data_IF_489074982199
#
_entry.id   IF_489074982199
#
_cell.length_a   1.000
_cell.length_b   1.000
_cell.length_c   1.000
_cell.angle_alpha   90.00
_cell.angle_beta   90.00
_cell.angle_gamma   90.00
#
_symmetry.space_group_name_H-M   'P 1'
#
loop_
_entity.id
_entity.type
_entity.pdbx_description
1 polymer ?
#
# COMPACT_ATOMS: atom_id res chain seq x y z
N UNK A 1 10.03 19.65 -22.53
CA UNK A 1 9.95 18.51 -22.99
C UNK A 1 8.90 18.62 -24.00
N UNK A 2 9.00 18.78 -25.34
CA UNK A 2 8.23 18.40 -26.40
C UNK A 2 7.15 17.43 -25.61
N UNK A 3 5.95 17.33 -25.74
CA UNK A 3 4.81 16.57 -25.95
C UNK A 3 5.10 15.14 -26.54
N UNK A 4 5.62 14.30 -26.18
CA UNK A 4 5.53 12.94 -26.87
C UNK A 4 4.06 12.31 -27.30
N UNK A 5 3.15 12.88 -27.16
CA UNK A 5 1.85 12.23 -27.37
C UNK A 5 1.14 13.52 -27.90
N UNK A 6 0.11 12.94 -29.39
CA UNK A 6 -0.48 14.34 -30.26
C UNK A 6 -1.55 14.56 -29.40
N UNK A 7 -2.14 13.26 -28.78
CA UNK A 7 -3.21 13.45 -27.83
C UNK A 7 -3.74 12.82 -26.49
N UNK A 8 -4.43 13.19 -25.72
CA UNK A 8 -5.28 13.32 -24.46
C UNK A 8 -5.60 11.87 -24.56
N UNK A 9 -6.07 10.87 -25.52
CA UNK A 9 -5.87 9.51 -25.82
C UNK A 9 -4.97 8.83 -25.60
N UNK A 10 -3.87 9.05 -26.49
CA UNK A 10 -2.76 8.81 -26.50
C UNK A 10 -1.92 8.32 -24.91
N UNK A 11 -2.05 9.60 -24.20
CA UNK A 11 -1.67 9.43 -23.32
C UNK A 11 -2.18 9.16 -22.23
N UNK A 12 -3.44 8.79 -22.65
CA UNK A 12 -4.12 7.84 -21.10
C UNK A 12 -3.85 6.58 -21.68
N UNK A 13 -3.51 6.05 -23.06
CA UNK A 13 -3.28 4.46 -23.20
C UNK A 13 -1.72 4.26 -22.62
N UNK A 14 -1.05 5.69 -23.12
CA UNK A 14 0.62 5.58 -22.07
C UNK A 14 0.60 4.94 -20.50
N UNK A 15 -0.39 5.93 -20.32
CA UNK A 15 -0.28 6.20 -19.06
C UNK A 15 -0.96 4.35 -18.24
N UNK A 16 -1.97 4.18 -18.77
CA UNK A 16 -2.61 3.17 -18.02
C UNK A 16 -1.54 1.86 -18.30
N UNK A 17 -1.15 1.59 -19.31
CA UNK A 17 -0.24 0.93 -19.02
C UNK A 17 1.32 0.68 -18.56
N UNK A 18 1.72 1.91 -18.00
CA UNK A 18 3.03 2.37 -16.79
C UNK A 18 2.55 2.06 -15.40
N UNK A 19 3.62 1.71 -15.03
CA UNK A 19 3.74 1.51 -13.16
C UNK A 19 5.00 2.43 -12.87
N UNK A 20 5.04 3.32 -13.06
CA UNK A 20 5.31 4.42 -13.12
C UNK A 20 5.92 5.90 -13.83
N UNK A 21 6.76 6.81 -13.27
CA UNK A 21 6.75 7.99 -14.98
C UNK A 21 5.70 8.92 -14.53
N UNK A 22 4.89 8.92 -14.03
CA UNK A 22 3.44 9.64 -14.07
C UNK A 22 4.35 11.11 -13.84
N UNK A 23 5.03 11.82 -12.49
CA UNK A 23 5.62 12.84 -12.31
C UNK A 23 6.13 13.61 -13.68
N UNK A 24 6.38 12.92 -14.46
CA UNK A 24 6.74 13.91 -16.10
C UNK A 24 5.61 13.88 -16.84
N UNK A 25 4.38 13.54 -16.81
CA UNK A 25 3.43 13.99 -17.25
C UNK A 25 2.55 14.98 -16.92
N UNK A 26 2.31 15.79 -17.34
CA UNK A 26 1.70 16.63 -16.28
C UNK A 26 0.01 16.87 -16.60
N UNK A 27 -0.63 16.08 -15.05
CA UNK A 27 -1.81 15.59 -14.94
C UNK A 27 -2.10 15.87 -13.49
N UNK A 28 -3.16 16.00 -12.95
CA UNK A 28 -3.40 15.23 -11.43
C UNK A 28 -3.50 14.29 -10.98
N UNK A 29 -2.68 13.50 -10.38
CA UNK A 29 -2.64 11.87 -10.32
C UNK A 29 -3.40 11.76 -8.71
N UNK A 30 -4.72 11.14 -8.68
CA UNK A 30 -5.60 10.31 -7.63
C UNK A 30 -5.07 8.96 -7.97
N UNK A 31 -4.35 8.09 -8.76
CA UNK A 31 -3.94 7.15 -8.70
C UNK A 31 -2.99 6.52 -7.76
N UNK A 32 -1.95 7.25 -7.54
CA UNK A 32 -0.96 6.63 -6.62
C UNK A 32 -0.96 7.63 -5.38
N UNK A 33 -0.49 6.50 -4.21
CA UNK A 33 -1.11 6.18 -2.86
C UNK A 33 0.08 7.07 -1.53
N UNK A 34 0.68 8.00 -1.88
CA UNK A 34 1.51 8.48 -1.15
C UNK A 34 0.99 10.01 -0.25
N UNK A 35 2.36 10.41 0.55
CA UNK A 35 2.14 11.00 1.84
C UNK A 35 2.83 12.62 1.03
N UNK A 36 1.41 13.59 0.42
CA UNK A 36 1.82 14.59 -0.18
C UNK A 36 2.90 15.59 1.16
N UNK A 37 2.72 15.35 2.21
CA UNK A 37 3.29 16.05 3.18
C UNK A 37 4.54 15.77 3.57
N UNK A 38 5.42 14.92 3.28
CA UNK A 38 5.86 14.69 3.84
C UNK A 38 7.52 13.77 2.69
N UNK A 39 8.40 13.42 2.64
CA UNK A 39 9.35 14.59 3.70
C UNK A 39 9.09 15.75 3.31
N UNK A 40 9.51 16.72 4.13
CA UNK A 40 9.92 18.09 4.41
C UNK A 40 11.08 18.43 3.25
N UNK A 41 11.09 19.72 3.16
CA UNK A 41 12.85 20.60 2.15
C UNK A 41 13.21 20.72 3.03
N UNK A 42 14.26 20.63 4.41
CA UNK A 42 15.24 20.23 5.15
C UNK A 42 15.57 18.70 4.28
N UNK A 43 14.67 17.98 4.24
CA UNK A 43 15.18 16.58 3.80
C UNK A 43 15.49 16.21 2.46
N UNK A 44 15.15 17.27 1.50
CA UNK A 44 15.74 17.22 0.04
C UNK A 44 17.21 17.96 -0.21
N UNK A 45 17.31 19.17 0.64
CA UNK A 45 18.43 20.10 0.82
C UNK A 45 19.84 18.92 1.32
N UNK A 46 19.23 18.17 2.09
CA UNK A 46 20.24 17.18 2.79
C UNK A 46 20.30 16.37 1.81
N UNK A 47 19.97 15.62 1.20
CA UNK A 47 20.11 14.77 0.27
C UNK A 47 21.18 15.33 -1.27
N UNK A 48 20.61 16.85 -1.52
CA UNK A 48 21.62 17.29 -2.27
C UNK A 48 22.98 17.54 -1.98
N UNK A 49 23.18 18.28 -0.75
CA UNK A 49 24.56 18.06 -0.33
C UNK A 49 25.44 16.94 -0.12
N UNK A 50 25.08 16.12 0.08
CA UNK A 50 25.08 14.60 -0.21
C UNK A 50 25.52 13.83 -1.37
N UNK A 51 24.50 14.33 -2.69
CA UNK A 51 24.70 13.46 -3.63
C UNK A 51 26.06 12.93 -3.97
N UNK A 52 27.17 13.70 -3.97
CA UNK A 52 28.37 12.84 -4.51
C UNK A 52 29.15 12.02 -4.25
N UNK A 53 28.42 11.48 -2.71
CA UNK A 53 28.90 10.53 -1.89
C UNK A 53 27.75 9.45 -1.94
N UNK A 54 26.59 9.63 -1.43
CA UNK A 54 25.56 8.99 -1.66
C UNK A 54 25.43 8.20 -3.18
N UNK A 55 26.02 8.79 -4.38
CA UNK A 55 26.19 8.05 -5.77
C UNK A 55 27.72 7.07 -5.75
N UNK A 56 28.43 7.29 -5.08
CA UNK A 56 29.58 6.95 -5.47
C UNK A 56 30.46 5.68 -4.49
N UNK A 57 29.67 5.79 -3.52
CA UNK A 57 29.65 4.75 -2.49
C UNK A 57 28.67 3.65 -2.33
N UNK A 58 29.11 2.28 -1.94
CA UNK A 58 27.96 1.13 -1.66
C UNK A 58 27.10 1.88 -0.21
N UNK A 59 26.17 1.60 0.04
CA UNK A 59 25.44 1.52 0.97
C UNK A 59 26.00 0.63 1.86
N UNK A 60 25.09 0.19 2.98
CA UNK A 60 25.42 -0.38 4.43
C UNK A 60 25.43 -1.80 3.90
N UNK A 61 25.27 -2.46 5.05
CA UNK A 61 24.80 -3.97 4.81
C UNK A 61 23.43 -3.73 5.71
N UNK A 62 22.66 -5.17 5.41
CA UNK A 62 21.21 -5.51 6.13
C UNK A 62 21.28 -5.34 7.73
N UNK A 63 22.26 -5.63 8.35
CA UNK A 63 22.02 -5.33 9.89
C UNK A 63 21.91 -4.13 10.17
N UNK A 64 22.86 -3.16 9.70
CA UNK A 64 23.15 -1.64 9.95
C UNK A 64 21.71 -1.20 9.51
N UNK A 65 21.15 -1.68 8.03
CA UNK A 65 19.86 -0.67 7.83
C UNK A 65 19.10 -1.24 9.24
N UNK A 66 18.62 -2.52 9.38
CA UNK A 66 17.85 -2.77 10.21
C UNK A 66 17.89 -1.96 11.83
N UNK A 67 19.00 -2.04 12.20
CA UNK A 67 19.24 -0.82 13.25
C UNK A 67 19.00 1.00 12.89
N UNK A 68 18.94 1.28 11.65
CA UNK A 68 18.13 2.22 11.24
C UNK A 68 16.87 2.27 11.06
N UNK A 69 16.15 1.54 11.09
CA UNK A 69 14.29 0.87 10.95
C UNK A 69 14.38 0.59 12.56
N UNK A 70 14.86 -0.07 13.53
CA UNK A 70 14.92 -0.54 14.65
C UNK A 70 14.45 1.05 15.27
N UNK A 71 15.68 1.94 15.45
CA UNK A 71 15.43 3.68 15.80
C UNK A 71 14.09 3.92 15.59
N UNK A 72 13.23 3.85 13.87
CA UNK A 72 12.50 4.40 14.02
C UNK A 72 11.17 3.79 15.04
N UNK A 73 11.14 2.18 14.80
CA UNK A 73 9.89 1.46 15.15
C UNK A 73 10.30 1.09 16.56
N UNK A 74 11.30 1.49 17.13
CA UNK A 74 11.72 0.82 19.02
C UNK A 74 10.96 -0.52 18.96
N UNK A 75 11.86 -1.16 17.79
CA UNK A 75 12.20 -2.48 18.14
C UNK A 75 13.76 -2.73 17.65
N UNK A 76 14.07 -4.47 17.87
CA UNK A 76 15.57 -4.98 18.07
C UNK A 76 16.00 -5.27 16.59
N UNK A 77 16.92 -4.88 16.07
CA UNK A 77 17.33 -5.26 14.53
C UNK A 77 17.10 -6.89 13.97
N UNK A 78 17.12 -7.68 15.04
CA UNK A 78 17.24 -8.97 14.66
C UNK A 78 16.10 -9.85 13.86
N UNK A 79 15.06 -9.00 14.52
CA UNK A 79 13.54 -9.04 13.76
C UNK A 79 13.42 -8.31 12.33
N UNK A 80 13.90 -7.32 12.13
CA UNK A 80 13.69 -6.65 10.89
C UNK A 80 14.42 -7.25 9.57
N UNK A 81 14.16 -7.21 8.26
CA UNK A 81 14.78 -7.52 7.14
C UNK A 81 14.41 -6.03 6.46
N UNK A 82 15.01 -5.67 5.74
CA UNK A 82 14.99 -4.62 4.83
C UNK A 82 14.71 -4.79 3.33
N UNK A 83 14.18 -4.61 2.86
CA UNK A 83 13.96 -4.40 1.36
C UNK A 83 13.39 -3.55 0.45
N UNK A 84 14.09 -3.83 -0.70
CA UNK A 84 13.79 -2.71 -1.80
C UNK A 84 12.12 -2.30 -2.40
N UNK A 85 11.70 -1.45 -0.83
CA UNK A 85 10.51 -1.63 -1.15
C UNK A 85 9.84 -2.52 -0.89
N UNK A 86 8.74 -2.63 0.06
CA UNK A 86 8.14 -4.02 0.19
C UNK A 86 7.97 -4.95 -0.79
N UNK A 87 7.98 -4.72 -2.15
CA UNK A 87 7.50 -5.52 -3.68
C UNK A 87 8.93 -6.40 -3.49
N UNK A 88 10.19 -6.18 -3.05
CA UNK A 88 11.44 -7.45 -2.75
C UNK A 88 11.07 -8.32 -2.11
N UNK A 89 10.63 -8.03 -1.23
CA UNK A 89 10.21 -9.23 0.17
C UNK A 89 8.48 -9.47 -0.24
N UNK A 90 7.73 -8.90 -0.59
CA UNK A 90 6.66 -10.01 -0.92
C UNK A 90 6.89 -10.87 -2.38
N UNK A 91 7.78 -10.71 -3.11
CA UNK A 91 8.54 -11.28 -4.33
C UNK A 91 9.08 -12.85 -3.56
N UNK A 92 10.06 -12.49 -2.38
CA UNK A 92 10.43 -13.27 -1.59
C UNK A 92 9.55 -14.06 -1.11
N UNK A 93 8.63 -13.50 -0.15
CA UNK A 93 7.41 -14.11 0.93
C UNK A 93 6.82 -15.46 -0.59
N UNK A 94 5.86 -14.36 -1.40
CA UNK A 94 5.19 -15.51 -2.55
C UNK A 94 5.67 -16.14 -3.55
N UNK A 95 7.14 -15.88 -3.88
CA UNK A 95 7.20 -16.35 -5.02
C UNK A 95 8.74 -17.52 -4.80
N UNK A 96 8.70 -17.46 -3.23
CA UNK A 96 10.08 -18.40 -3.14
C UNK A 96 10.09 -18.95 -2.18
N UNK A 97 9.57 -18.44 -0.98
CA UNK A 97 9.48 -19.29 0.17
C UNK A 97 7.69 -19.99 0.55
N UNK A 98 6.41 -19.51 -0.08
CA UNK A 98 5.46 -19.31 0.42
C UNK A 98 4.86 -21.06 -0.47
N UNK A 99 4.78 -22.43 -0.41
CA UNK A 99 4.33 -23.15 -1.01
C UNK A 99 3.10 -23.32 -1.38
N UNK A 100 1.85 -22.65 -0.64
CA UNK A 100 0.73 -22.29 -0.64
C UNK A 100 0.39 -21.35 0.26
N UNK A 101 0.16 -20.00 -0.61
CA UNK A 101 -0.46 -19.09 -0.28
C UNK A 101 -2.03 -18.47 -0.32
N UNK A 102 -2.44 -17.97 0.81
CA UNK A 102 -3.80 -17.89 0.61
C UNK A 102 -4.23 -16.55 0.90
N UNK A 103 -4.80 -15.63 -0.10
CA UNK A 103 -5.14 -14.46 -0.17
C UNK A 103 -6.58 -13.53 -0.28
N UNK A 104 -7.09 -12.86 0.70
CA UNK A 104 -8.07 -11.98 0.49
C UNK A 104 -8.15 -11.30 -0.90
N UNK A 105 -9.66 -11.34 -1.66
CA UNK A 105 -10.04 -10.58 -2.52
C UNK A 105 -11.21 -9.65 -2.55
N UNK A 106 -11.08 -8.64 -3.32
CA UNK A 106 -9.92 -8.00 -3.93
C UNK A 106 -9.18 -7.02 -2.77
N UNK A 107 -7.76 -7.38 -3.31
CA UNK A 107 -6.55 -6.98 -2.71
C UNK A 107 -5.72 -6.41 -3.30
N UNK A 108 -4.17 -6.35 -3.37
CA UNK A 108 -2.90 -5.96 -3.27
C UNK A 108 -2.88 -7.03 -4.62
N UNK A 109 -3.09 -7.09 -5.81
CA UNK A 109 -2.39 -8.05 -6.85
C UNK A 109 -1.33 -8.66 -6.47
N UNK A 110 0.13 -7.80 -6.10
CA UNK A 110 1.56 -8.22 -6.01
C UNK A 110 1.63 -9.88 -5.24
N UNK A 111 0.77 -9.60 -4.24
CA UNK A 111 0.84 -11.02 -3.61
C UNK A 111 0.37 -12.21 -4.40
N UNK A 112 -0.42 -12.28 -5.38
CA UNK A 112 -0.83 -13.34 -6.39
C UNK A 112 0.26 -13.04 -7.75
N UNK A 113 0.42 -11.83 -7.87
CA UNK A 113 1.11 -12.15 -9.28
C UNK A 113 2.33 -12.79 -8.71
N UNK A 114 3.50 -12.15 -7.75
CA UNK A 114 4.40 -13.29 -7.57
C UNK A 114 4.46 -14.37 -7.45
N UNK A 115 3.58 -14.67 -6.89
CA UNK A 115 3.28 -16.97 -6.51
C UNK A 115 3.44 -17.27 -7.77
N UNK A 116 4.25 -18.67 -7.35
CA UNK A 116 4.27 -19.28 -8.95
C UNK A 116 3.17 -19.62 -9.36
N UNK A 117 2.39 -20.24 -10.32
CA UNK A 117 1.61 -21.10 -11.04
C UNK A 117 0.69 -22.06 -9.87
N UNK A 118 -0.52 -21.60 -9.59
CA UNK A 118 -1.35 -22.29 -8.85
C UNK A 118 -0.77 -22.88 -7.18
N UNK A 119 -0.13 -21.89 -6.65
CA UNK A 119 0.09 -21.42 -5.70
C UNK A 119 -0.41 -20.69 -4.43
N UNK A 120 -1.08 -19.50 -5.62
CA UNK A 120 -2.22 -18.34 -4.51
C UNK A 120 -3.35 -18.97 -4.79
N UNK A 121 -3.80 -18.55 -3.89
CA UNK A 121 -5.37 -19.30 -3.26
C UNK A 121 -6.03 -17.83 -3.10
N UNK A 122 -6.73 -17.14 -3.93
CA UNK A 122 -7.76 -16.33 -3.88
C UNK A 122 -9.11 -16.51 -2.85
N UNK A 123 -9.06 -16.12 -2.20
CA UNK A 123 -10.49 -15.66 -0.98
C UNK A 123 -11.11 -15.05 -0.77
N UNK A 124 -12.64 -15.02 -1.78
CA UNK A 124 -13.47 -13.92 -1.59
C UNK A 124 -13.86 -13.29 -0.48
N UNK A 125 -13.65 -11.58 -0.51
CA UNK A 125 -14.06 -10.98 0.72
C UNK A 125 -15.86 -10.89 1.02
N UNK A 126 -16.25 -10.65 1.56
CA UNK A 126 -17.93 -10.75 2.01
C UNK A 126 -18.59 -9.37 0.73
N UNK A 127 -18.93 -9.78 -0.15
CA UNK A 127 -20.02 -8.54 -1.27
C UNK A 127 -21.46 -8.78 -0.77
N UNK A 128 -21.71 -6.95 -0.40
CA UNK A 128 -20.96 -5.99 -1.16
C UNK A 128 -20.17 -5.48 -0.01
N UNK A 129 -20.03 -5.67 1.02
CA UNK A 129 -19.51 -5.27 2.11
C UNK A 129 -17.79 -5.06 2.22
N UNK A 130 -17.08 -6.40 1.38
CA UNK A 130 -15.61 -6.32 1.79
C UNK A 130 -15.08 -6.90 2.89
N UNK A 131 -15.91 -6.99 4.01
CA UNK A 131 -15.40 -7.63 5.21
C UNK A 131 -14.70 -8.57 4.67
N UNK A 132 -13.64 -9.27 6.05
CA UNK A 132 -12.72 -10.60 5.82
C UNK A 132 -14.13 -11.58 6.92
N UNK A 133 -14.10 -12.47 6.18
CA UNK A 133 -15.23 -13.34 7.19
C UNK A 133 -13.30 -14.30 7.79
N UNK A 134 -13.01 -14.13 8.59
CA UNK A 134 -12.19 -14.63 9.75
C UNK A 134 -12.09 -15.95 9.75
N UNK A 135 -13.11 -16.90 10.13
CA UNK A 135 -13.75 -18.01 10.72
C UNK A 135 -13.42 -18.62 9.25
N UNK A 136 -14.34 -18.39 7.72
CA UNK A 136 -13.95 -18.59 7.01
C UNK A 136 -12.71 -19.07 5.95
N UNK A 137 -12.03 -17.68 6.30
CA UNK A 137 -10.94 -17.82 5.48
C UNK A 137 -10.32 -18.53 6.60
N UNK A 138 -10.10 -18.72 7.76
CA UNK A 138 -9.37 -19.74 8.52
C UNK A 138 -9.15 -21.21 8.34
N UNK A 139 -10.83 -21.67 8.02
CA UNK A 139 -11.13 -22.69 8.09
C UNK A 139 -10.21 -22.92 6.45
N UNK A 140 -10.24 -22.46 5.48
CA UNK A 140 -10.21 -22.31 4.03
C UNK A 140 -8.82 -22.84 4.56
N UNK A 141 -7.88 -21.45 4.51
CA UNK A 141 -6.42 -21.64 4.48
C UNK A 141 -5.61 -23.20 5.64
N UNK A 142 -6.46 -23.58 6.65
CA UNK A 142 -6.52 -24.68 6.61
C UNK A 142 -6.47 -26.06 6.17
N UNK A 143 -7.65 -25.94 5.28
CA UNK A 143 -8.12 -27.26 4.61
C UNK A 143 -7.43 -27.02 3.00
N UNK A 144 -7.09 -26.16 2.38
CA UNK A 144 -5.83 -26.29 1.45
C UNK A 144 -4.37 -26.50 2.01
N UNK A 145 -4.05 -26.68 3.25
CA UNK A 145 -2.77 -26.54 3.48
C UNK A 145 -1.73 -25.44 3.09
N UNK A 146 -2.63 -24.15 3.92
CA UNK A 146 -1.69 -22.88 3.68
C UNK A 146 -0.58 -22.99 4.17
N UNK A 147 0.77 -22.49 4.20
CA UNK A 147 1.61 -22.26 5.10
C UNK A 147 1.95 -20.48 5.24
N UNK A 148 1.22 -19.89 4.34
CA UNK A 148 1.12 -18.23 4.31
C UNK A 148 -0.37 -17.94 4.21
N UNK A 149 -0.72 -17.01 5.05
CA UNK A 149 -1.55 -16.25 4.94
C UNK A 149 -1.58 -14.68 5.14
N UNK A 150 -2.33 -13.91 3.58
CA UNK A 150 -1.73 -12.58 3.62
C UNK A 150 -2.83 -11.79 3.89
N UNK A 151 -2.97 -10.92 4.98
CA UNK A 151 -4.04 -9.86 5.12
C UNK A 151 -3.69 -8.18 5.10
N UNK A 152 -3.77 -7.56 4.03
CA UNK A 152 -3.58 -6.24 3.58
C UNK A 152 -4.66 -5.21 4.53
N UNK A 153 -4.26 -4.44 5.63
CA UNK A 153 -4.80 -3.81 6.66
C UNK A 153 -3.90 -2.69 6.81
N UNK A 154 -4.58 -1.15 6.28
CA UNK A 154 -5.77 -1.28 5.41
C UNK A 154 -5.55 -1.65 4.30
N UNK A 155 -6.73 -2.34 3.58
CA UNK A 155 -6.65 -3.09 2.18
C UNK A 155 -6.83 -2.08 1.24
N UNK A 156 -5.99 -2.88 0.14
CA UNK A 156 -6.21 -1.90 -1.13
C UNK A 156 -6.56 -3.15 -2.37
N UNK A 157 -7.73 -2.72 -2.86
CA UNK A 157 -8.08 -1.32 -3.14
C UNK A 157 -9.53 -0.56 -1.77
N UNK A 158 -9.59 -1.66 -1.10
CA UNK A 158 -11.06 -1.21 -0.02
C UNK A 158 -11.23 0.02 0.89
N UNK A 159 -9.49 0.43 1.42
CA UNK A 159 -9.10 1.25 2.69
C UNK A 159 -9.55 0.81 3.38
N UNK A 160 -10.01 -0.70 3.74
CA UNK A 160 -10.39 -0.75 5.69
C UNK A 160 -10.04 -1.51 5.73
N UNK A 161 -9.76 -1.26 7.34
CA UNK A 161 -8.75 -2.49 8.80
C UNK A 161 -9.68 -3.42 8.79
N UNK A 162 -8.85 -4.46 8.96
CA UNK A 162 -8.95 -5.53 9.78
C UNK A 162 -9.29 -5.34 11.19
N UNK A 163 -9.95 -5.64 11.99
CA UNK A 163 -9.63 -5.29 13.47
C UNK A 163 -8.96 -5.69 14.06
N UNK A 164 -8.35 -5.37 14.80
CA UNK A 164 -6.68 -6.15 15.33
C UNK A 164 -6.72 -7.49 16.22
N UNK A 165 -8.08 -7.48 17.06
CA UNK A 165 -8.89 -8.58 17.89
C UNK A 165 -8.61 -9.78 16.28
N UNK A 166 -9.60 -9.50 15.38
CA UNK A 166 -9.66 -10.30 14.18
C UNK A 166 -8.47 -10.76 13.55
N UNK A 167 -7.36 -9.68 13.85
CA UNK A 167 -5.72 -10.24 13.04
C UNK A 167 -5.15 -11.17 14.18
N UNK A 168 -5.40 -11.16 15.87
CA UNK A 168 -4.94 -12.04 16.66
C UNK A 168 -5.63 -13.06 16.46
N UNK A 169 -6.91 -12.81 16.75
CA UNK A 169 -7.98 -14.68 16.47
C UNK A 169 -7.39 -15.34 14.97
N UNK A 170 -6.78 -14.19 14.11
CA UNK A 170 -6.94 -15.14 12.74
C UNK A 170 -5.10 -15.91 13.15
N UNK A 171 -4.26 -15.26 13.49
CA UNK A 171 -2.55 -15.55 14.12
C UNK A 171 -2.70 -16.86 14.95
N UNK A 172 -4.00 -17.12 15.94
CA UNK A 172 -4.24 -18.05 16.87
C UNK A 172 -4.75 -19.35 16.26
N UNK A 173 -5.50 -18.82 15.70
CA UNK A 173 -6.07 -20.11 14.73
C UNK A 173 -5.26 -20.47 13.46
N UNK A 174 -4.36 -20.04 13.13
CA UNK A 174 -3.76 -20.37 12.31
C UNK A 174 -2.28 -20.85 13.00
N UNK A 175 -1.95 -21.17 13.97
CA UNK A 175 -0.69 -21.06 14.68
C UNK A 175 -0.23 -23.11 14.64
N UNK A 176 -1.45 -23.52 14.97
CA UNK A 176 -1.31 -25.29 15.05
C UNK A 176 -1.10 -26.03 13.82
N UNK A 177 -1.30 -25.19 12.55
CA UNK A 177 -1.29 -25.42 11.26
C UNK A 177 0.21 -25.26 10.74
N UNK A 178 1.10 -24.26 11.38
CA UNK A 178 2.37 -23.86 10.97
C UNK A 178 2.52 -22.34 10.03
N UNK A 179 0.77 -22.11 9.71
CA UNK A 179 1.04 -21.00 9.00
C UNK A 179 1.57 -19.73 9.37
N UNK A 180 1.90 -18.90 8.30
CA UNK A 180 2.42 -17.60 8.81
C UNK A 180 1.42 -16.79 8.36
N UNK A 181 0.81 -16.16 8.89
CA UNK A 181 0.54 -14.85 8.97
C UNK A 181 1.38 -13.48 8.49
N UNK A 182 1.03 -13.37 7.21
CA UNK A 182 1.73 -11.76 7.17
C UNK A 182 0.37 -10.37 6.76
N UNK A 183 0.90 -9.64 7.60
CA UNK A 183 -0.02 -8.62 7.83
C UNK A 183 0.67 -7.39 7.14
N UNK A 184 -0.12 -6.92 5.97
CA UNK A 184 0.93 -5.82 5.31
C UNK A 184 -0.06 -4.23 5.93
N UNK A 185 0.70 -3.72 6.67
CA UNK A 185 0.62 -2.60 7.59
C UNK A 185 0.90 -1.31 6.51
N UNK A 186 0.78 -1.26 5.44
CA UNK A 186 1.68 -0.11 4.47
C UNK A 186 0.83 1.08 4.31
N UNK A 187 0.00 1.32 5.14
CA UNK A 187 -1.28 1.89 4.94
C UNK A 187 -1.22 2.29 6.25
N UNK A 188 -0.67 1.50 7.27
CA UNK A 188 -1.61 1.89 8.60
C UNK A 188 -1.05 2.92 9.65
N UNK A 189 -0.40 4.00 9.12
CA UNK A 189 0.14 5.93 9.27
C UNK A 189 -1.53 6.46 9.34
N UNK A 190 -2.25 6.07 8.31
CA UNK A 190 -3.46 6.79 7.85
C UNK A 190 -4.27 7.00 8.59
N UNK A 191 -4.05 5.05 9.58
CA UNK A 191 -5.62 5.11 10.21
C UNK A 191 -5.87 5.88 11.32
N UNK A 192 -6.99 5.43 12.09
CA UNK A 192 -7.21 6.48 13.27
C UNK A 192 -6.16 5.72 14.75
N UNK A 193 -5.78 6.20 15.51
CA UNK A 193 -5.38 5.45 16.42
C UNK A 193 -4.61 4.23 16.13
N UNK A 194 -3.75 4.51 14.82
CA UNK A 194 -2.61 3.36 14.93
C UNK A 194 -1.81 2.75 16.09
N UNK A 195 -1.51 2.96 16.77
CA UNK A 195 -0.92 2.52 18.19
C UNK A 195 -1.70 1.13 18.74
N UNK A 196 -3.31 1.52 18.60
CA UNK A 196 -4.44 0.59 19.23
C UNK A 196 -4.51 -0.31 18.24
N UNK A 197 -4.41 -0.13 16.94
CA UNK A 197 -5.05 -1.31 15.77
C UNK A 197 -3.40 -1.64 15.13
N UNK A 198 -2.21 -1.54 15.02
CA UNK A 198 -0.86 -2.30 14.66
C UNK A 198 -0.79 -3.19 15.67
N UNK A 199 0.00 -4.20 15.37
CA UNK A 199 0.39 -5.34 15.40
C UNK A 199 2.02 -5.28 16.04
N UNK A 200 2.61 -3.95 15.52
CA UNK A 200 3.88 -3.72 15.21
C UNK A 200 4.93 -3.79 16.96
N UNK A 201 3.99 -3.04 17.80
CA UNK A 201 4.66 -3.50 19.20
C UNK A 201 3.86 -5.10 20.17
N UNK A 202 3.61 -5.19 19.51
CA UNK A 202 2.79 -6.78 20.30
C UNK A 202 3.85 -7.91 19.13
N UNK A 203 4.21 -8.04 18.31
CA UNK A 203 5.09 -8.18 17.67
C UNK A 203 5.60 -9.60 18.53
N UNK A 204 6.44 -9.43 19.37
CA UNK A 204 6.92 -10.60 20.27
C UNK A 204 5.82 -11.74 21.15
N UNK A 205 4.70 -11.25 20.77
CA UNK A 205 4.01 -12.37 21.70
C UNK A 205 3.14 -13.49 20.68
N UNK A 206 3.84 -13.72 19.34
CA UNK A 206 3.25 -14.09 18.02
C UNK A 206 4.21 -14.66 17.06
N UNK A 207 4.51 -16.15 17.66
CA UNK A 207 5.92 -16.43 16.41
C UNK A 207 5.44 -16.96 15.28
N UNK A 208 4.06 -16.72 15.00
CA UNK A 208 3.70 -16.78 12.97
C UNK A 208 2.97 -15.49 12.63
N UNK A 209 3.59 -14.42 12.89
CA UNK A 209 3.29 -13.01 12.63
C UNK A 209 4.45 -12.65 12.07
N UNK A 210 4.25 -12.04 11.04
CA UNK A 210 5.19 -10.85 10.39
C UNK A 210 4.23 -9.48 9.54
N UNK A 211 4.85 -8.87 9.72
CA UNK A 211 3.91 -7.75 9.37
C UNK A 211 5.12 -7.09 8.30
N UNK A 212 4.45 -6.86 7.38
CA UNK A 212 4.89 -6.10 6.17
C UNK A 212 4.90 -4.55 6.07
N UNK A 213 5.55 -3.86 5.60
CA UNK A 213 5.41 -2.03 5.60
C UNK A 213 6.22 -1.64 4.67
N UNK A 214 5.56 -0.95 3.25
CA UNK A 214 6.47 -0.08 2.26
C UNK A 214 6.05 1.24 3.43
N UNK A 215 7.26 1.59 3.12
CA UNK A 215 7.89 3.29 3.79
C UNK A 215 7.56 4.55 2.71
N UNK A 216 7.29 3.77 1.58
CA UNK A 216 6.82 4.74 0.36
C UNK A 216 5.87 5.51 0.11
N UNK A 217 4.46 4.75 1.40
CA UNK A 217 2.97 5.45 1.14
C UNK A 217 3.31 6.79 2.21
N UNK A 218 3.80 6.36 3.43
CA UNK A 218 3.43 7.33 4.48
C UNK A 218 4.43 8.42 4.49
N UNK A 219 5.77 7.99 4.04
CA UNK A 219 6.89 8.60 4.50
C UNK A 219 6.94 9.17 2.75
N UNK A 220 6.26 9.26 1.88
CA UNK A 220 5.96 9.62 0.72
C UNK A 220 7.13 9.61 -0.65
N UNK A 221 8.05 8.68 0.24
CA UNK A 221 9.61 8.66 -0.45
C UNK A 221 9.22 7.67 -1.58
N UNK A 222 8.53 7.20 -2.29
CA UNK A 222 8.26 6.32 -3.75
C UNK A 222 9.35 6.11 -4.31
N UNK A 223 10.14 6.87 -4.48
CA UNK A 223 11.50 7.04 -5.34
C UNK A 223 12.72 6.35 -4.55
N UNK A 224 12.64 6.04 -3.17
CA UNK A 224 13.97 5.57 -2.56
C UNK A 224 13.58 4.32 -2.54
N UNK A 225 12.79 3.42 -2.71
CA UNK A 225 12.37 2.29 -2.69
C UNK A 225 12.97 1.59 -1.42
N UNK A 226 11.94 2.16 0.12
CA UNK A 226 12.09 1.22 1.43
C UNK A 226 10.96 0.64 1.56
N UNK A 227 11.57 -0.62 2.37
CA UNK A 227 10.43 -1.24 3.06
C UNK A 227 10.89 -2.68 3.89
N UNK A 228 9.91 -2.64 5.13
CA UNK A 228 10.42 -4.04 5.85
C UNK A 228 9.25 -4.56 5.98
N UNK A 229 9.72 -6.04 6.61
CA UNK A 229 9.47 -7.08 6.88
C UNK A 229 10.06 -6.74 9.01
N UNK A 230 8.62 -7.37 9.96
CA UNK A 230 9.07 -7.46 11.45
C UNK A 230 8.58 -8.98 11.70
N UNK A 231 9.23 -9.33 12.37
CA UNK A 231 8.68 -11.08 12.65
C UNK A 231 9.72 -11.32 13.92
N UNK A 232 8.93 -11.92 14.72
CA UNK A 232 9.65 -12.52 16.01
C UNK A 232 10.09 -14.04 15.68
N UNK A 233 9.83 -14.22 14.38
CA UNK A 233 10.38 -15.88 14.28
C UNK A 233 11.46 -15.83 13.72
N UNK A 234 12.51 -15.99 14.75
CA UNK A 234 14.24 -16.04 14.25
C UNK A 234 14.27 -16.89 12.49
N UNK A 235 13.81 -18.34 13.04
CA UNK A 235 14.02 -18.74 11.29
C UNK A 235 13.15 -18.35 10.24
N UNK A 236 12.27 -17.80 10.37
CA UNK A 236 11.55 -17.14 9.26
C UNK A 236 11.59 -16.11 8.81
N UNK A 237 12.81 -15.11 9.77
CA UNK A 237 13.37 -13.76 9.46
C UNK A 237 14.67 -14.29 8.76
N UNK A 238 15.06 -15.29 9.14
CA UNK A 238 16.33 -16.09 8.50
C UNK A 238 16.23 -16.11 6.99
N UNK A 239 15.19 -17.23 6.99
CA UNK A 239 14.48 -17.79 5.30
C UNK A 239 14.56 -16.74 4.62
N UNK A 240 13.49 -15.30 5.26
CA UNK A 240 12.91 -14.26 4.23
C UNK A 240 14.55 -13.33 4.19
N UNK A 241 15.44 -13.48 5.17
CA UNK A 241 16.98 -12.56 4.68
C UNK A 241 18.15 -13.36 3.50
N UNK A 242 18.00 -14.67 3.62
CA UNK A 242 18.56 -15.27 2.62
C UNK A 242 17.81 -14.94 1.29
N UNK A 243 17.02 -14.81 0.99
CA UNK A 243 16.45 -13.77 -0.77
C UNK A 243 16.56 -12.44 -0.55
N UNK A 244 17.43 -11.99 0.40
CA UNK A 244 17.82 -10.45 0.04
C UNK A 244 18.85 -10.71 -0.55
N UNK A 245 18.96 -9.89 -2.11
CA UNK A 245 20.85 -9.52 -2.41
C UNK A 245 21.83 -8.53 -1.54
N UNK A 246 22.76 -8.77 -1.61
CA UNK A 246 23.58 -7.93 -1.25
C UNK A 246 23.34 -6.04 -1.86
N UNK A 247 23.57 -5.15 -0.86
CA UNK A 247 23.43 -4.07 -1.28
C UNK A 247 22.27 -3.71 -2.29
N UNK A 248 21.19 -4.52 -1.68
CA UNK A 248 19.64 -4.16 -2.28
C UNK A 248 19.48 -2.73 -1.93
N UNK A 249 19.33 -1.80 -1.16
CA UNK A 249 19.25 -0.79 -0.60
C UNK A 249 20.12 0.51 -1.61
N UNK A 250 19.47 1.24 -1.75
CA UNK A 250 20.72 2.58 -2.71
C UNK A 250 20.88 3.61 -1.27
N UNK A 251 22.02 3.95 -1.69
CA UNK A 251 22.72 5.16 -0.35
C UNK A 251 21.60 6.26 -0.52
N UNK A 252 20.96 6.74 -1.32
CA UNK A 252 19.97 7.65 -1.05
C UNK A 252 18.90 7.15 -0.01
N UNK A 253 18.59 5.67 0.02
CA UNK A 253 17.26 5.22 1.17
C UNK A 253 18.21 5.00 2.01
N UNK A 254 19.52 4.88 2.26
CA UNK A 254 20.38 4.46 3.35
C UNK A 254 20.75 5.80 4.23
N UNK A 255 20.13 7.07 3.94
CA UNK A 255 21.12 8.01 3.83
C UNK A 255 19.80 9.19 4.50
N UNK A 256 18.43 8.18 3.69
CA UNK A 256 16.37 9.12 4.28
C UNK A 256 16.35 8.75 5.92
N UNK A 257 16.54 6.99 5.69
CA UNK A 257 16.79 6.92 7.38
C UNK A 257 17.30 7.11 8.50
N UNK A 258 18.78 6.92 8.04
CA UNK A 258 19.84 7.77 8.95
C UNK A 258 19.28 9.30 9.52
N UNK A 259 18.44 10.00 8.63
CA UNK A 259 17.97 11.67 9.33
C UNK A 259 16.94 11.55 9.71
N UNK A 260 16.18 10.02 9.52
CA UNK A 260 14.42 9.83 9.71
C UNK A 260 13.77 10.31 11.18
N UNK A 261 15.01 10.09 12.10
CA UNK A 261 14.30 10.29 13.56
C UNK A 261 14.42 11.57 13.52
N UNK A 262 15.01 12.45 13.40
CA UNK A 262 15.24 14.18 13.53
C UNK A 262 13.82 14.76 12.68
N UNK A 263 13.07 13.91 12.03
CA UNK A 263 11.95 14.48 11.78
C UNK A 263 10.31 13.77 12.03
N UNK A 264 10.44 13.37 13.09
CA UNK A 264 9.54 12.37 13.78
C UNK A 264 8.32 13.22 13.81
N UNK A 265 8.53 14.35 14.54
CA UNK A 265 7.07 15.11 14.98
C UNK A 265 6.73 15.61 13.75
N UNK A 266 7.37 16.70 12.28
CA UNK A 266 6.99 16.36 10.69
C UNK A 266 6.40 15.28 10.26
N UNK A 267 6.66 14.41 10.23
CA UNK A 267 6.15 13.05 9.98
C UNK A 267 4.46 13.04 10.49
N UNK A 268 4.34 12.87 11.92
CA UNK A 268 3.32 12.14 12.68
C UNK A 268 2.20 13.68 12.21
N UNK A 269 2.82 15.03 12.47
CA UNK A 269 1.78 16.52 11.62
C UNK A 269 1.41 16.22 10.14
N UNK A 270 2.59 15.50 9.66
CA UNK A 270 1.68 15.31 7.85
C UNK A 270 1.14 14.21 7.84
N UNK A 271 1.14 12.95 8.89
CA UNK A 271 -0.09 11.99 8.79
C UNK A 271 -1.18 12.20 8.78
N UNK A 272 -1.73 13.41 10.31
CA UNK A 272 -2.85 14.07 10.32
C UNK A 272 -3.39 15.10 9.57
N UNK A 273 -2.60 15.64 8.68
CA UNK A 273 -2.95 16.49 7.38
C UNK A 273 -3.43 15.44 6.55
N UNK A 274 -2.93 14.52 6.26
CA UNK A 274 -3.62 13.28 5.25
C UNK A 274 -4.84 12.90 6.10
N UNK A 275 -5.02 12.76 6.99
CA UNK A 275 -6.43 12.24 7.35
C UNK A 275 -7.55 13.08 7.23
N UNK A 276 -7.44 14.62 7.71
CA UNK A 276 -7.76 15.79 7.70
C UNK A 276 -8.51 15.78 5.84
N UNK A 277 -7.43 15.71 5.17
CA UNK A 277 -8.06 16.02 3.61
C UNK A 277 -8.90 14.85 3.39
N UNK A 278 -8.51 13.59 3.71
CA UNK A 278 -8.88 12.22 3.49
C UNK A 278 -10.55 12.39 3.58
N UNK A 279 -10.66 13.05 5.14
CA UNK A 279 -12.26 13.26 5.82
C UNK A 279 -12.82 14.17 5.76
N UNK A 280 -12.76 15.48 4.76
CA UNK A 280 -13.22 16.23 3.80
C UNK A 280 -13.49 15.81 2.75
N UNK A 281 -12.71 15.21 2.15
CA UNK A 281 -13.07 14.41 0.62
C UNK A 281 -13.96 13.17 0.69
N UNK A 282 -14.06 12.04 1.43
CA UNK A 282 -14.96 11.28 2.12
C UNK A 282 -16.33 11.89 1.95
N UNK A 283 -16.49 13.16 2.98
CA UNK A 283 -17.77 13.98 3.10
C UNK A 283 -17.98 14.50 1.87
N UNK A 284 -17.40 15.07 0.75
CA UNK A 284 -17.67 15.62 -0.54
C UNK A 284 -17.97 14.28 -1.15
N UNK A 285 -17.68 12.98 -1.34
CA UNK A 285 -17.76 12.04 -1.77
C UNK A 285 -19.37 11.51 -1.89
N UNK A 286 -19.25 11.49 -0.36
CA UNK A 286 -20.77 10.99 -0.40
C UNK A 286 -22.05 11.87 -0.27
N UNK A 287 -21.70 13.34 -0.32
CA UNK A 287 -22.66 13.87 -1.21
C UNK A 287 -23.10 13.69 -2.67
N UNK A 288 -22.43 12.48 -3.40
CA UNK A 288 -22.79 12.72 -4.34
C UNK A 288 -24.17 11.86 -4.69
N UNK A 289 -24.80 11.92 -5.14
CA UNK A 289 -26.37 11.54 -5.45
C UNK A 289 -25.77 9.33 -6.34
N UNK A 290 -26.53 8.59 -5.57
CA UNK A 290 -26.30 7.15 -5.56
C UNK A 290 -25.10 6.51 -5.89
N UNK A 291 -23.78 7.33 -5.54
CA UNK A 291 -22.68 6.96 -5.07
C UNK A 291 -22.70 6.29 -3.97
N UNK A 292 -22.20 5.02 -3.76
CA UNK A 292 -21.34 4.12 -2.33
C UNK A 292 -20.35 4.54 -1.95
N UNK A 293 -19.95 4.91 -1.21
CA UNK A 293 -18.29 5.27 -0.29
C UNK A 293 -18.41 4.64 0.34
N UNK A 294 -17.08 4.04 0.31
CA UNK A 294 -16.53 3.08 1.87
C UNK A 294 -15.76 4.08 2.97
N UNK A 295 -16.21 3.83 3.88
CA UNK A 295 -15.75 4.82 4.94
C UNK A 295 -13.90 4.49 4.97
N UNK A 296 -13.10 5.54 4.41
CA UNK A 296 -11.50 4.76 4.37
C UNK A 296 -10.74 4.78 5.64
N UNK A 297 -10.20 4.09 5.96
CA UNK A 297 -8.99 4.27 7.09
C UNK A 297 -7.41 3.86 6.46
N UNK A 298 -7.33 4.27 4.94
CA UNK A 298 -6.09 4.83 4.49
C UNK A 298 -6.44 5.96 3.93
N UNK A 299 -5.25 6.46 2.96
CA UNK A 299 -5.03 7.73 2.23
C UNK A 299 -6.09 7.69 0.77
N UNK A 300 -6.57 7.17 0.88
CA UNK A 300 -7.48 6.72 -0.38
C UNK A 300 -8.66 6.08 -0.07
N UNK A 301 -9.87 6.62 -1.27
CA UNK A 301 -11.07 6.10 -0.95
C UNK A 301 -11.61 5.15 -2.18
N UNK A 302 -12.27 4.15 -1.60
CA UNK A 302 -13.09 2.97 -2.70
C UNK A 302 -14.64 3.40 -2.95
N UNK A 303 -14.91 3.70 -4.11
CA UNK A 303 -16.88 4.07 -4.27
C UNK A 303 -17.03 2.99 -5.52
N UNK A 304 -17.97 2.83 -5.19
CA UNK A 304 -19.13 2.16 -6.26
C UNK A 304 -20.02 3.41 -7.00
N UNK A 305 -19.72 3.43 -8.32
CA UNK A 305 -20.61 4.48 -9.09
C UNK A 305 -21.91 4.21 -9.23
N UNK A 306 -22.99 5.17 -9.35
CA UNK A 306 -24.23 4.87 -9.79
C UNK A 306 -24.97 3.87 -10.60
N UNK A 307 -25.52 2.88 -10.77
CA UNK A 307 -25.98 2.04 -11.13
C UNK A 307 -26.16 3.16 -13.03
N UNK A 308 -26.70 3.77 -12.90
CA UNK A 308 -26.94 4.89 -13.97
C UNK A 308 -26.08 5.54 -14.64
N UNK A 309 -25.03 5.71 -13.85
CA UNK A 309 -23.91 6.12 -14.37
C UNK A 309 -22.82 5.62 -15.36
N UNK A 310 -21.52 6.04 -16.51
CA UNK A 310 -21.28 5.34 -17.03
C UNK A 310 -20.13 4.46 -16.00
N UNK A 311 -19.68 3.13 -16.99
CA UNK A 311 -18.50 2.20 -16.22
C UNK A 311 -17.07 2.92 -15.21
N UNK A 312 -16.48 2.26 -14.35
CA UNK A 312 -15.78 2.71 -14.03
C UNK A 312 -14.83 3.25 -15.20
N UNK A 313 -13.81 2.42 -16.02
CA UNK A 313 -13.16 2.40 -17.45
C UNK A 313 -13.39 4.10 -17.80
N UNK A 314 -14.49 3.96 -18.43
CA UNK A 314 -15.12 5.11 -19.01
C UNK A 314 -15.03 6.25 -18.18
N UNK A 315 -15.44 6.45 -17.09
CA UNK A 315 -15.73 7.53 -16.04
C UNK A 315 -13.99 8.01 -15.49
N UNK A 316 -12.45 6.83 -15.82
CA UNK A 316 -11.54 7.10 -15.65
C UNK A 316 -11.22 8.09 -16.94
N UNK A 317 -11.44 7.42 -18.11
CA UNK A 317 -10.73 7.17 -19.34
C UNK A 317 -11.18 9.35 -19.54
N UNK A 318 -12.63 9.81 -19.16
CA UNK A 318 -12.98 10.64 -19.16
C UNK A 318 -12.58 11.75 -18.59
N UNK A 319 -12.36 11.61 -17.09
CA UNK A 319 -11.71 12.48 -16.00
C UNK A 319 -10.03 12.75 -16.60
N UNK A 320 -9.61 11.70 -17.18
CA UNK A 320 -8.43 11.75 -18.00
C UNK A 320 -8.03 12.88 -19.29
N UNK A 321 -9.05 12.91 -20.34
CA UNK A 321 -9.35 13.09 -21.43
C UNK A 321 -9.45 14.65 -21.15
N UNK A 322 -10.75 14.80 -20.30
CA UNK A 322 -11.63 16.21 -20.56
C UNK A 322 -11.01 17.20 -18.97
N UNK A 323 -10.98 16.20 -18.31
CA UNK A 323 -10.26 17.80 -16.48
C UNK A 323 -8.78 16.97 -16.84
N UNK A 324 -7.50 16.55 -17.12
CA UNK A 324 -6.00 15.77 -17.16
C UNK A 324 -6.45 15.43 -15.65
N UNK A 325 -7.21 14.50 -15.39
CA UNK A 325 -7.20 13.87 -13.39
C UNK A 325 -6.81 12.15 -14.10
N UNK A 326 -6.75 11.41 -13.13
CA UNK A 326 -6.23 10.63 -13.20
C UNK A 326 -6.35 9.80 -12.25
N UNK A 327 -7.43 8.39 -12.20
CA UNK A 327 -7.68 7.87 -10.86
C UNK A 327 -7.67 6.22 -11.10
N UNK A 328 -7.93 5.03 -10.15
CA UNK A 328 -8.13 4.05 -10.61
C UNK A 328 -9.29 3.36 -11.26
N UNK A 329 -10.03 2.94 -11.70
CA UNK A 329 -11.11 1.49 -11.77
C UNK A 329 -10.49 0.37 -11.36
N UNK A 330 -11.18 -0.79 -11.02
CA UNK A 330 -11.00 -1.86 -10.46
C UNK A 330 -11.33 -3.00 -11.16
N UNK A 331 -11.29 -2.74 -12.63
CA UNK A 331 -11.90 -3.68 -13.66
C UNK A 331 -10.64 -5.02 -13.22
N UNK A 332 -9.09 -4.43 -13.02
CA UNK A 332 -7.87 -5.91 -12.78
C UNK A 332 -8.08 -6.26 -11.38
N UNK A 333 -9.29 -6.46 -10.65
CA UNK A 333 -9.63 -7.03 -9.69
C UNK A 333 -10.72 -8.07 -9.49
N UNK A 334 -10.57 -9.25 -8.42
CA UNK A 334 -11.06 -10.04 -8.28
C UNK A 334 -12.44 -10.00 -7.66
N UNK A 335 -13.74 -9.42 -8.09
CA UNK A 335 -14.77 -9.10 -7.29
C UNK A 335 -15.83 -8.93 -8.45
N UNK A 336 -17.11 -9.32 -7.72
CA UNK A 336 -18.51 -8.53 -8.55
C UNK A 336 -18.58 -7.32 -9.06
N UNK A 337 -19.19 -7.43 -10.42
CA UNK A 337 -19.12 -6.02 -11.19
C UNK A 337 -17.87 -4.54 -11.00
N UNK A 338 -16.97 -5.76 -11.05
CA UNK A 338 -15.50 -4.76 -10.77
C UNK A 338 -15.57 -3.53 -11.54
N UNK A 339 -16.45 -3.08 -12.74
CA UNK A 339 -16.53 -1.99 -14.06
C UNK A 339 -17.11 -1.26 -12.72
N UNK A 340 -17.82 -1.40 -11.96
CA UNK A 340 -18.53 -0.57 -11.01
C UNK A 340 -18.17 0.35 -9.95
N UNK A 341 -16.70 0.00 -9.83
CA UNK A 341 -16.10 0.42 -8.59
C UNK A 341 -14.62 1.29 -9.09
N UNK A 342 -14.14 2.30 -8.60
CA UNK A 342 -13.28 3.43 -8.64
C UNK A 342 -12.47 3.32 -7.17
N UNK A 343 -11.29 3.87 -7.22
CA UNK A 343 -10.45 3.81 -6.17
C UNK A 343 -9.50 5.49 -6.15
N UNK A 344 -10.03 6.03 -5.42
CA UNK A 344 -9.17 7.49 -5.30
C UNK A 344 -8.53 7.64 -4.45
N UNK A 345 -6.96 8.44 -4.56
CA UNK A 345 -6.14 9.02 -3.47
C UNK A 345 -6.39 10.20 -3.30
N UNK A 346 -6.86 10.49 -2.01
CA UNK A 346 -6.66 11.55 -0.89
C UNK A 346 -5.33 12.61 -1.36
N UNK A 347 -5.65 13.66 -1.83
CA UNK A 347 -5.01 14.41 -2.72
C UNK A 347 -5.03 16.09 -1.18
N UNK A 348 -4.59 17.01 -2.01
CA UNK A 348 -5.06 18.49 -1.32
C UNK A 348 -6.43 18.82 -1.26
N UNK A 349 -7.29 19.58 -0.80
CA UNK A 349 -7.90 19.83 -1.04
C UNK A 349 -8.89 20.62 -1.56
N UNK A 350 -7.97 21.56 -2.22
CA UNK A 350 -7.77 22.07 -3.84
C UNK A 350 -8.10 20.73 -4.87
N UNK A 351 -7.43 20.14 -4.81
CA UNK A 351 -7.53 19.01 -5.63
C UNK A 351 -8.51 17.85 -5.78
N UNK A 352 -8.87 17.76 -4.55
CA UNK A 352 -9.85 16.63 -4.18
C UNK A 352 -11.10 17.35 -4.63
N UNK A 353 -11.60 18.73 -4.39
CA UNK A 353 -12.70 19.30 -5.01
C UNK A 353 -12.24 19.54 -6.49
N UNK A 354 -11.58 19.66 -7.05
CA UNK A 354 -11.60 19.69 -8.38
C UNK A 354 -11.90 18.25 -9.27
N UNK A 355 -11.57 17.15 -8.11
CA UNK A 355 -12.11 15.68 -8.89
C UNK A 355 -13.15 15.74 -8.69
N UNK A 356 -14.04 16.41 -7.70
CA UNK A 356 -15.21 16.19 -7.44
C UNK A 356 -16.26 16.84 -8.64
N UNK A 357 -16.02 17.93 -8.80
CA UNK A 357 -16.83 18.78 -9.69
C UNK A 357 -16.89 17.84 -11.12
N UNK A 358 -15.16 17.61 -11.25
CA UNK A 358 -15.06 17.12 -13.05
C UNK A 358 -16.17 15.50 -12.92
N UNK A 359 -15.99 14.95 -11.71
CA UNK A 359 -16.34 13.66 -11.53
C UNK A 359 -18.03 13.73 -11.78
N UNK A 360 -19.06 14.72 -10.97
CA UNK A 360 -20.09 15.19 -11.25
C UNK A 360 -20.41 15.20 -12.81
N UNK A 361 -19.66 15.74 -13.47
CA UNK A 361 -19.71 16.13 -15.07
C UNK A 361 -19.66 15.07 -16.01
N UNK A 362 -18.55 14.28 -15.42
CA UNK A 362 -18.45 13.09 -16.18
C UNK A 362 -19.22 11.50 -16.69
N UNK A 363 -19.74 11.54 -14.75
CA UNK A 363 -20.71 10.57 -14.25
C UNK A 363 -21.65 9.90 -15.54
N UNK A 364 -22.28 11.01 -16.15
CA UNK A 364 -23.48 10.64 -16.49
C UNK A 364 -23.36 10.65 -18.09
N UNK A 365 -22.29 11.14 -19.00
CA UNK A 365 -22.56 11.38 -20.16
C UNK A 365 -22.38 12.65 -20.28
#
# INVERSE_FOLDING_TARGET
MESKYNTQEEKYEFITKQHGDYYRHNFTDHAYLYNLYFPPKEVFDHLKENIHNLVLNYPMAQNALAELIGDVIDQTPEKIIVGNGAAEIIKILSGSLAKKIIIPVPSFNEYANAAPKDHAVEFPLEFPSFKLNVDKFTDEAIKIGADMAVVVSPNNPTSMLVPKADLIRLAEKLKPSNCMLIIDESFIDFADNKEQISLEQDINKYSNIAILKSMSKAYGICGLRIGYLLTANADFAKAVRSGIHIWNINGFAEEFLRILPQYKQKFEDSCEKVKDDRDMFYKQLCAIDGMTVFKPDANFIFCRLPDNALSGPEVTKRLFIEHNIYIKDSTGKTQPDANRYIRIASRSQEENTKLIDALKEVMYG
#
